data_IF_960516898642
#
_entry.id   IF_960516898642
#
_cell.length_a   1.000
_cell.length_b   1.000
_cell.length_c   1.000
_cell.angle_alpha   90.00
_cell.angle_beta   90.00
_cell.angle_gamma   90.00
#
_symmetry.space_group_name_H-M   'P 1'
#
loop_
_entity.id
_entity.type
_entity.pdbx_description
1 polymer ?
#
# COMPACT_ATOMS: atom_id res chain seq x y z
N UNK A 1 5.38 16.53 -23.58
CA UNK A 1 5.02 16.00 -22.40
C UNK A 1 5.54 14.08 -22.30
N UNK A 2 7.04 14.61 -21.79
CA UNK A 2 7.63 12.87 -22.52
C UNK A 2 8.72 12.80 -21.27
N UNK A 3 8.24 12.46 -20.08
CA UNK A 3 9.10 11.59 -18.91
C UNK A 3 8.47 10.26 -18.92
N UNK A 4 9.26 9.39 -19.09
CA UNK A 4 9.54 7.63 -19.53
C UNK A 4 8.47 7.67 -17.64
N UNK A 5 7.66 6.04 -17.90
CA UNK A 5 6.81 5.57 -16.83
C UNK A 5 7.62 5.70 -15.77
N UNK A 6 7.31 5.71 -14.65
CA UNK A 6 8.01 5.63 -13.09
C UNK A 6 8.33 4.25 -13.25
N UNK A 7 9.37 3.74 -13.05
CA UNK A 7 10.26 2.27 -12.74
C UNK A 7 9.16 2.12 -11.37
N UNK A 8 8.66 0.88 -11.13
CA UNK A 8 8.41 0.42 -10.04
C UNK A 8 7.59 -0.72 -9.76
N UNK A 9 7.19 -1.69 -8.52
CA UNK A 9 6.47 -3.12 -8.37
C UNK A 9 5.22 -2.48 -7.77
N UNK A 10 4.00 -3.25 -8.44
CA UNK A 10 2.09 -3.35 -7.80
C UNK A 10 2.17 -4.60 -7.53
N UNK A 11 1.91 -4.85 -6.28
CA UNK A 11 1.46 -5.90 -5.74
C UNK A 11 0.15 -5.84 -5.22
N UNK A 12 -1.34 -7.09 -6.25
CA UNK A 12 -2.35 -6.98 -5.46
C UNK A 12 -2.12 -8.05 -4.52
N UNK A 13 -3.38 -7.68 -3.15
CA UNK A 13 -2.95 -8.57 -2.04
C UNK A 13 -4.48 -9.58 -2.39
N UNK A 14 -5.30 -9.15 -3.26
CA UNK A 14 -6.84 -9.47 -3.41
C UNK A 14 -7.74 -8.59 -2.50
N UNK A 15 -8.98 -8.74 -2.04
CA UNK A 15 -9.85 -7.75 -1.73
C UNK A 15 -9.65 -6.17 -2.00
N UNK A 16 -9.59 -5.79 -3.26
CA UNK A 16 -9.27 -4.60 -3.75
C UNK A 16 -8.25 -3.95 -3.05
N UNK A 17 -6.96 -4.70 -2.59
CA UNK A 17 -5.98 -4.15 -1.56
C UNK A 17 -4.83 -3.80 -3.03
N UNK A 18 -3.70 -3.01 -2.47
CA UNK A 18 -2.49 -3.13 -3.47
C UNK A 18 -1.32 -2.11 -2.65
N UNK A 19 -0.23 -3.03 -3.25
CA UNK A 19 0.79 -2.11 -2.76
C UNK A 19 1.52 -1.50 -3.97
N UNK A 20 1.86 -0.32 -4.22
CA UNK A 20 2.82 0.54 -5.28
C UNK A 20 4.15 0.75 -4.41
N UNK A 21 5.72 0.54 -5.20
CA UNK A 21 6.48 0.19 -3.98
C UNK A 21 7.26 1.39 -5.84
N UNK A 22 8.50 2.10 -5.18
CA UNK A 22 8.73 2.85 -6.45
C UNK A 22 10.41 2.86 -5.59
N UNK A 23 11.50 3.55 -6.39
CA UNK A 23 12.79 3.94 -5.98
C UNK A 23 12.63 5.79 -6.04
N UNK A 24 12.77 6.66 -5.09
CA UNK A 24 12.36 7.51 -4.86
C UNK A 24 12.91 8.70 -5.79
N UNK A 25 14.03 8.65 -6.42
CA UNK A 25 14.33 9.22 -7.81
C UNK A 25 15.87 9.96 -7.71
N UNK A 26 15.72 10.57 -6.62
CA UNK A 26 16.62 11.16 -5.85
C UNK A 26 17.63 10.70 -4.92
N UNK A 27 17.07 9.95 -3.97
CA UNK A 27 17.93 9.73 -2.78
C UNK A 27 17.78 7.96 -2.72
N UNK A 28 18.64 7.57 -1.77
CA UNK A 28 18.60 5.95 -1.22
C UNK A 28 17.55 5.79 -0.49
N UNK A 29 16.21 5.78 -1.03
CA UNK A 29 15.20 5.57 -0.51
C UNK A 29 14.10 4.95 -1.46
N UNK A 30 13.05 3.80 -0.88
CA UNK A 30 12.46 2.90 -1.47
C UNK A 30 11.05 4.03 -0.58
N UNK A 31 9.97 4.48 -1.79
CA UNK A 31 8.66 4.53 -1.51
C UNK A 31 7.28 4.23 -1.61
N UNK A 32 6.34 3.62 -0.63
CA UNK A 32 5.77 2.42 -1.01
C UNK A 32 4.35 3.15 -0.44
N UNK A 33 3.84 3.24 -1.24
CA UNK A 33 1.75 3.39 -1.30
C UNK A 33 1.17 2.40 -0.87
N UNK A 34 0.65 2.21 -0.04
CA UNK A 34 -0.64 1.11 0.42
C UNK A 34 -2.22 1.47 0.35
N UNK A 35 -3.01 1.01 -0.53
CA UNK A 35 -4.30 1.43 -0.44
C UNK A 35 -5.12 -0.41 -0.20
N UNK A 36 -6.05 0.54 0.90
CA UNK A 36 -7.35 -0.71 1.24
C UNK A 36 -8.14 -0.13 1.07
N UNK A 37 -9.67 -1.29 -0.24
CA UNK A 37 -10.32 -0.57 -0.14
C UNK A 37 -11.23 -1.72 0.56
N UNK A 38 -12.50 -1.31 1.17
CA UNK A 38 -13.15 -1.73 2.01
C UNK A 38 -14.54 -1.32 1.39
N UNK A 39 -15.82 -2.55 1.73
CA UNK A 39 -16.92 -1.89 1.12
C UNK A 39 -17.58 -1.36 2.59
N UNK A 40 -18.44 -0.73 2.54
CA UNK A 40 -19.63 -0.10 3.48
C UNK A 40 -20.69 -1.64 3.89
N UNK A 41 -20.73 -1.92 4.52
CA UNK A 41 -21.50 -3.13 4.86
C UNK A 41 -22.80 -2.46 5.95
N UNK A 42 -22.08 -2.55 7.55
CA UNK A 42 -22.64 -1.92 8.32
C UNK A 42 -22.89 -0.49 8.43
N UNK A 43 -21.65 0.17 8.30
CA UNK A 43 -21.44 1.31 8.66
C UNK A 43 -20.24 2.00 8.18
N UNK A 44 -19.90 3.50 8.21
CA UNK A 44 -18.79 3.96 8.23
C UNK A 44 -17.29 3.64 8.45
N UNK A 45 -17.57 3.69 9.64
CA UNK A 45 -16.85 3.69 11.01
C UNK A 45 -16.29 2.18 11.39
N UNK A 46 -17.37 1.05 10.95
CA UNK A 46 -16.80 0.02 10.93
C UNK A 46 -15.88 -0.51 9.85
N UNK A 47 -16.31 -0.15 8.66
CA UNK A 47 -15.48 -0.33 7.47
C UNK A 47 -14.44 0.80 7.66
N UNK A 48 -14.19 1.72 8.00
CA UNK A 48 -12.47 2.70 8.50
C UNK A 48 -11.65 1.84 9.21
N UNK A 49 -12.51 0.66 10.23
CA UNK A 49 -12.05 0.16 11.53
C UNK A 49 -10.85 -1.16 10.70
N UNK A 50 -11.91 -2.06 10.31
CA UNK A 50 -11.56 -3.10 9.44
C UNK A 50 -10.22 -2.58 8.14
N UNK A 51 -10.26 -1.34 7.81
CA UNK A 51 -9.21 -1.11 7.05
C UNK A 51 -8.29 -0.15 7.49
N UNK A 52 -8.10 0.07 8.14
CA UNK A 52 -7.04 0.29 9.19
C UNK A 52 -6.05 -0.65 9.90
N UNK A 53 -6.97 -1.81 10.48
CA UNK A 53 -6.29 -2.67 11.15
C UNK A 53 -5.67 -3.74 9.76
N UNK A 54 -6.40 -3.79 8.43
CA UNK A 54 -5.43 -4.13 7.34
C UNK A 54 -4.25 -3.63 7.03
N UNK A 55 -4.80 -2.26 7.13
CA UNK A 55 -3.16 -1.63 6.40
C UNK A 55 -2.04 -1.90 7.70
N UNK A 56 -2.44 -1.47 8.96
CA UNK A 56 -1.24 -1.94 9.71
C UNK A 56 -1.04 -2.97 9.70
N UNK A 57 -1.38 -4.36 9.76
CA UNK A 57 -0.82 -5.99 9.31
C UNK A 57 0.20 -5.41 8.11
N UNK A 58 -0.44 -4.93 6.81
CA UNK A 58 0.29 -4.74 5.58
C UNK A 58 1.58 -4.21 5.83
N UNK A 59 1.98 -3.06 6.76
CA UNK A 59 2.67 -2.24 7.10
C UNK A 59 3.90 -2.67 8.21
N UNK A 60 3.01 -3.82 8.82
CA UNK A 60 4.20 -4.91 9.89
C UNK A 60 4.61 -6.11 8.88
N UNK A 61 3.59 -6.37 7.93
CA UNK A 61 4.45 -7.37 6.97
C UNK A 61 5.73 -6.77 5.97
N UNK A 62 5.11 -5.61 5.54
CA UNK A 62 6.12 -4.92 4.50
C UNK A 62 7.72 -4.39 5.30
N UNK A 63 7.21 -3.90 6.68
CA UNK A 63 8.58 -3.74 7.56
C UNK A 63 9.79 -5.33 7.46
N UNK A 64 8.39 -6.12 7.95
CA UNK A 64 9.91 -7.76 8.01
C UNK A 64 10.71 -7.65 7.15
N UNK A 65 9.38 -8.13 5.68
CA UNK A 65 10.12 -8.25 4.26
C UNK A 65 11.24 -7.27 4.06
N UNK A 66 11.44 -6.05 4.34
CA UNK A 66 11.92 -5.72 4.50
C UNK A 66 13.91 -5.59 5.68
N UNK A 67 13.53 -5.90 6.47
CA UNK A 67 14.05 -5.91 7.35
C UNK A 67 14.53 -4.64 8.41
N UNK A 68 13.28 -4.27 8.34
CA UNK A 68 12.97 -2.90 9.19
C UNK A 68 12.23 -3.13 10.83
#
# INVERSE_FOLDING_TARGET
NGLPATDGIRLGLGEATRIIARPSGTEPKLKCYIEVVTPVEDSVDAARTEATDRLERIKADLARALGL
#
